data_IF_005724168404
#
_entry.id   IF_005724168404
#
_cell.length_a   1.000
_cell.length_b   1.000
_cell.length_c   1.000
_cell.angle_alpha   90.00
_cell.angle_beta   90.00
_cell.angle_gamma   90.00
#
_symmetry.space_group_name_H-M   'P 1'
#
loop_
_entity.id
_entity.type
_entity.pdbx_description
1 polymer ?
#
# COMPACT_ATOMS: atom_id res chain seq x y z
N UNK A 1 -3.93 -42.57 -44.81
CA UNK A 1 -2.60 -42.58 -44.33
C UNK A 1 -2.10 -43.51 -43.40
N UNK A 2 -0.81 -43.48 -43.30
CA UNK A 2 -0.01 -44.31 -42.02
C UNK A 2 0.39 -43.42 -41.11
N UNK A 3 0.10 -43.62 -39.54
CA UNK A 3 0.50 -42.21 -38.88
C UNK A 3 1.79 -42.74 -38.40
N UNK A 4 2.45 -42.22 -39.33
CA UNK A 4 4.06 -42.41 -38.84
C UNK A 4 4.91 -41.29 -37.68
N UNK A 5 3.78 -40.29 -37.61
CA UNK A 5 3.93 -39.07 -36.63
C UNK A 5 3.99 -40.36 -35.52
N UNK A 6 5.37 -39.62 -34.41
CA UNK A 6 5.48 -40.05 -32.68
C UNK A 6 4.54 -39.37 -32.26
N UNK A 7 3.20 -39.75 -32.24
CA UNK A 7 2.04 -39.46 -31.57
C UNK A 7 2.01 -39.95 -30.18
N UNK A 8 1.96 -39.09 -29.05
CA UNK A 8 1.63 -39.82 -27.30
C UNK A 8 0.33 -40.62 -27.24
N UNK A 9 0.09 -41.00 -26.54
CA UNK A 9 -1.66 -41.85 -26.20
C UNK A 9 -2.46 -40.76 -25.96
N UNK A 10 -2.18 -39.46 -25.30
CA UNK A 10 -3.23 -38.89 -24.88
C UNK A 10 -3.60 -37.74 -26.08
N UNK A 11 -2.32 -37.76 -27.09
CA UNK A 11 -2.32 -37.18 -28.29
C UNK A 11 -3.31 -37.86 -29.55
N UNK A 12 -3.09 -38.71 -29.49
CA UNK A 12 -4.15 -39.86 -30.07
C UNK A 12 -5.54 -39.80 -29.63
N UNK A 13 -5.63 -39.92 -28.36
CA UNK A 13 -7.19 -40.21 -27.83
C UNK A 13 -7.68 -38.76 -28.46
N UNK A 14 -6.82 -37.57 -27.84
CA UNK A 14 -7.80 -36.43 -28.55
C UNK A 14 -8.12 -36.42 -29.90
N UNK A 15 -7.52 -36.74 -30.87
CA UNK A 15 -7.59 -37.12 -32.03
C UNK A 15 -8.36 -38.04 -32.60
N UNK A 16 -8.81 -38.98 -31.92
CA UNK A 16 -9.97 -39.84 -32.14
C UNK A 16 -11.19 -39.48 -31.71
N UNK A 17 -11.03 -38.48 -30.35
CA UNK A 17 -12.52 -38.34 -29.83
C UNK A 17 -12.60 -36.60 -30.65
N UNK A 18 -12.01 -35.98 -31.57
CA UNK A 18 -12.24 -34.83 -32.40
C UNK A 18 -12.51 -35.34 -33.47
N UNK A 19 -12.40 -36.42 -33.67
CA UNK A 19 -13.18 -37.37 -35.32
C UNK A 19 -14.19 -37.48 -34.83
N UNK A 20 -14.75 -37.72 -33.61
CA UNK A 20 -15.74 -38.49 -33.25
C UNK A 20 -16.15 -39.84 -32.71
N UNK A 21 -14.31 -40.39 -32.65
CA UNK A 21 -14.58 -42.26 -32.63
C UNK A 21 -14.99 -42.17 -31.28
N UNK A 22 -15.11 -43.76 -30.78
CA UNK A 22 -15.61 -43.81 -29.53
C UNK A 22 -14.27 -44.46 -28.89
N UNK A 23 -13.37 -43.92 -28.17
CA UNK A 23 -12.74 -44.60 -27.41
C UNK A 23 -12.34 -45.35 -26.31
N UNK A 24 -11.83 -46.74 -26.28
CA UNK A 24 -11.96 -47.58 -25.25
C UNK A 24 -10.99 -47.40 -24.40
N UNK A 25 -11.31 -47.47 -22.75
CA UNK A 25 -10.78 -46.99 -21.58
C UNK A 25 -9.19 -47.65 -21.55
N UNK A 26 -9.31 -48.62 -21.85
CA UNK A 26 -7.99 -49.63 -22.19
C UNK A 26 -6.71 -49.97 -22.83
N UNK A 27 -7.53 -49.14 -24.58
CA UNK A 27 -7.03 -48.91 -25.37
C UNK A 27 -5.12 -48.67 -25.57
N UNK A 28 -4.54 -49.38 -26.14
CA UNK A 28 -2.83 -48.90 -26.41
C UNK A 28 -2.96 -47.95 -27.70
N UNK A 29 -1.44 -47.59 -27.37
CA UNK A 29 -1.27 -46.58 -28.50
C UNK A 29 -1.47 -46.88 -30.12
N UNK A 30 -0.87 -48.75 -30.09
CA UNK A 30 -1.58 -49.63 -31.56
C UNK A 30 -2.72 -49.40 -31.72
N UNK A 31 -3.86 -49.96 -30.77
CA UNK A 31 -5.29 -49.70 -30.51
C UNK A 31 -5.71 -48.50 -31.40
N UNK A 32 -5.23 -47.34 -30.64
CA UNK A 32 -5.82 -46.22 -31.09
C UNK A 32 -5.42 -45.32 -32.08
N UNK A 33 -3.76 -46.09 -32.91
CA UNK A 33 -3.65 -45.63 -34.15
C UNK A 33 -4.30 -46.53 -35.21
N UNK A 34 -4.27 -47.66 -34.74
CA UNK A 34 -5.51 -48.79 -35.79
C UNK A 34 -6.45 -48.07 -35.92
N UNK A 35 -7.41 -48.08 -34.74
CA UNK A 35 -9.00 -47.35 -34.90
C UNK A 35 -9.00 -45.90 -36.08
N UNK A 36 -8.10 -45.01 -35.57
CA UNK A 36 -7.71 -43.52 -36.28
C UNK A 36 -7.72 -43.78 -37.92
N UNK A 37 -6.52 -45.15 -37.75
CA UNK A 37 -6.50 -45.58 -39.64
C UNK A 37 -7.55 -45.90 -40.50
N UNK A 38 -8.61 -46.91 -39.87
CA UNK A 38 -9.43 -47.36 -39.94
C UNK A 38 -10.54 -46.85 -39.95
N UNK A 39 -10.67 -45.95 -39.72
CA UNK A 39 -11.79 -44.34 -39.81
C UNK A 39 -12.15 -44.23 -40.84
N UNK A 40 -13.31 -43.55 -41.07
CA UNK A 40 -14.00 -43.61 -42.72
C UNK A 40 -13.54 -42.42 -42.99
N UNK A 41 -13.53 -41.54 -41.81
CA UNK A 41 -12.58 -39.92 -41.73
C UNK A 41 -11.47 -39.66 -42.66
N UNK A 42 -10.52 -40.69 -41.55
CA UNK A 42 -9.16 -40.61 -42.83
C UNK A 42 -8.91 -41.03 -44.11
N UNK A 43 -10.36 -42.27 -44.31
CA UNK A 43 -10.01 -43.04 -45.85
C UNK A 43 -11.16 -41.90 -46.57
N UNK A 44 -12.16 -40.93 -46.37
CA UNK A 44 -12.24 -39.76 -47.37
C UNK A 44 -12.01 -38.55 -47.52
N UNK A 45 -11.35 -38.34 -46.39
CA UNK A 45 -11.10 -36.71 -46.08
C UNK A 45 -9.20 -36.63 -45.35
N UNK A 46 -8.16 -36.99 -45.93
CA UNK A 46 -6.82 -36.98 -45.46
C UNK A 46 -6.34 -35.75 -44.92
N UNK A 47 -6.75 -34.72 -45.49
CA UNK A 47 -6.47 -33.56 -45.16
C UNK A 47 -6.88 -32.75 -43.66
N UNK A 48 -8.31 -33.33 -43.77
CA UNK A 48 -9.22 -32.88 -42.38
C UNK A 48 -8.80 -33.84 -41.14
N UNK A 49 -7.96 -34.60 -40.88
CA UNK A 49 -7.40 -35.65 -40.31
C UNK A 49 -5.60 -34.47 -39.84
N UNK A 50 -5.00 -33.59 -40.96
CA UNK A 50 -4.05 -33.81 -41.03
C UNK A 50 -4.34 -32.00 -40.16
N UNK A 51 -5.24 -31.36 -40.39
CA UNK A 51 -5.80 -30.22 -39.61
C UNK A 51 -6.29 -30.67 -38.08
N UNK A 52 -6.72 -32.09 -37.70
CA UNK A 52 -6.79 -32.12 -36.51
C UNK A 52 -6.27 -32.32 -35.92
N UNK A 53 -4.52 -34.00 -36.15
CA UNK A 53 -3.89 -33.03 -35.66
C UNK A 53 -2.45 -31.91 -35.48
N UNK A 54 -2.65 -31.02 -36.62
CA UNK A 54 -2.32 -29.99 -36.84
C UNK A 54 -2.79 -28.95 -35.09
N UNK A 55 -4.33 -28.86 -35.22
CA UNK A 55 -4.95 -28.14 -34.14
C UNK A 55 -4.48 -28.73 -33.03
N UNK A 56 -4.32 -29.85 -32.41
CA UNK A 56 -4.26 -30.28 -31.00
C UNK A 56 -2.90 -30.53 -30.94
N UNK A 57 -1.75 -30.51 -31.97
CA UNK A 57 -0.31 -29.96 -31.28
C UNK A 57 -0.33 -28.73 -30.67
N UNK A 58 -0.88 -27.76 -31.86
CA UNK A 58 -0.33 -26.24 -31.80
C UNK A 58 -1.43 -25.84 -30.61
N UNK A 59 -2.90 -26.61 -29.90
CA UNK A 59 -3.60 -26.30 -28.14
C UNK A 59 -2.56 -26.23 -27.34
N UNK A 60 -2.06 -27.91 -27.44
CA UNK A 60 -0.98 -28.33 -26.47
C UNK A 60 0.17 -27.62 -26.17
N UNK A 61 0.94 -27.13 -27.33
CA UNK A 61 2.15 -26.19 -27.35
C UNK A 61 1.41 -25.11 -26.79
N UNK A 62 0.56 -24.34 -26.87
CA UNK A 62 -0.09 -23.07 -26.38
C UNK A 62 -0.24 -23.13 -24.67
N UNK A 63 -1.10 -24.28 -24.41
CA UNK A 63 -1.54 -24.52 -23.24
C UNK A 63 -0.30 -24.74 -22.43
N UNK A 64 1.06 -25.37 -22.67
CA UNK A 64 2.28 -25.91 -22.11
C UNK A 64 2.92 -24.32 -21.91
N UNK A 65 2.96 -23.26 -22.77
CA UNK A 65 3.69 -21.98 -23.00
C UNK A 65 2.77 -20.86 -21.95
N UNK A 66 1.45 -21.34 -21.67
CA UNK A 66 0.29 -20.74 -20.73
C UNK A 66 0.86 -21.24 -19.17
N UNK A 67 0.65 -22.50 -18.95
CA UNK A 67 1.08 -23.33 -17.89
C UNK A 67 2.54 -22.97 -17.41
N UNK A 68 3.82 -22.83 -18.37
CA UNK A 68 5.23 -22.88 -17.94
C UNK A 68 4.77 -20.63 -17.45
N UNK A 69 4.35 -19.91 -18.14
CA UNK A 69 4.53 -18.92 -18.24
C UNK A 69 3.43 -18.35 -16.75
N UNK A 70 2.18 -19.04 -15.86
CA UNK A 70 1.60 -19.16 -15.24
C UNK A 70 3.09 -19.69 -13.58
N UNK A 71 3.31 -20.51 -14.08
CA UNK A 71 4.60 -20.82 -12.97
C UNK A 71 5.59 -19.85 -13.04
N UNK A 72 6.14 -19.25 -13.64
CA UNK A 72 7.10 -18.08 -13.85
C UNK A 72 6.63 -16.61 -13.12
N UNK A 73 5.39 -16.66 -13.57
CA UNK A 73 4.36 -15.33 -12.80
C UNK A 73 4.14 -15.89 -10.95
N UNK A 74 4.20 -17.40 -10.63
CA UNK A 74 3.56 -17.37 -9.55
C UNK A 74 5.11 -17.57 -8.92
N UNK A 75 6.19 -18.47 -9.66
CA UNK A 75 6.86 -17.96 -8.66
C UNK A 75 7.79 -16.43 -8.05
N UNK A 76 7.53 -15.38 -9.39
CA UNK A 76 8.27 -13.93 -9.38
C UNK A 76 7.25 -13.45 -8.23
N UNK A 77 6.04 -13.90 -7.81
CA UNK A 77 5.39 -13.66 -7.14
C UNK A 77 5.54 -14.25 -5.50
N UNK A 78 6.32 -15.06 -5.36
CA UNK A 78 6.81 -15.88 -4.42
C UNK A 78 7.89 -15.45 -3.82
N UNK A 79 8.63 -15.02 -4.97
CA UNK A 79 10.57 -13.98 -4.55
C UNK A 79 9.97 -12.60 -4.18
N UNK A 80 9.22 -11.88 -4.84
CA UNK A 80 8.70 -10.83 -4.26
C UNK A 80 7.96 -10.82 -2.44
N UNK A 81 6.71 -11.62 -2.68
CA UNK A 81 6.82 -11.63 -1.08
C UNK A 81 7.99 -12.40 0.18
N UNK A 82 8.57 -13.11 -0.29
CA UNK A 82 9.66 -13.68 0.39
C UNK A 82 10.61 -12.03 0.60
N UNK A 83 10.81 -11.37 -0.21
CA UNK A 83 11.75 -10.02 -0.26
C UNK A 83 10.71 -9.21 0.49
N UNK A 84 9.74 -8.92 0.43
CA UNK A 84 8.82 -8.31 1.70
C UNK A 84 8.82 -8.92 2.76
N UNK A 85 8.68 -10.31 3.35
CA UNK A 85 9.10 -10.71 4.37
C UNK A 85 10.03 -10.46 5.01
N UNK A 86 10.91 -10.68 4.43
CA UNK A 86 12.59 -10.35 5.00
C UNK A 86 12.74 -8.99 5.50
N UNK A 87 12.25 -7.87 4.59
CA UNK A 87 12.57 -6.79 4.73
C UNK A 87 11.74 -6.25 6.28
N UNK A 88 10.40 -6.61 6.26
CA UNK A 88 9.83 -6.39 7.68
C UNK A 88 10.19 -7.23 8.81
N UNK A 89 11.06 -8.69 8.65
CA UNK A 89 11.67 -9.09 10.17
C UNK A 89 12.88 -8.03 10.13
N UNK A 90 13.52 -7.76 8.95
CA UNK A 90 14.56 -6.44 9.33
C UNK A 90 14.22 -5.65 10.15
N UNK A 91 13.03 -4.48 9.36
CA UNK A 91 12.52 -3.99 10.37
C UNK A 91 12.03 -3.90 11.73
N UNK A 92 11.59 -5.16 12.01
CA UNK A 92 11.12 -5.65 13.68
C UNK A 92 12.35 -5.47 14.40
N UNK A 93 13.43 -6.58 13.66
CA UNK A 93 14.82 -6.84 14.67
C UNK A 93 15.44 -5.48 15.04
N UNK A 94 15.29 -4.27 14.14
CA UNK A 94 15.88 -2.98 14.45
C UNK A 94 15.04 -2.45 14.95
N UNK A 95 13.90 -2.47 15.14
CA UNK A 95 12.74 -1.87 16.26
C UNK A 95 13.47 -2.59 17.54
N UNK A 96 13.08 -3.89 17.92
CA UNK A 96 13.73 -4.83 19.21
C UNK A 96 15.23 -4.42 19.31
N UNK A 97 15.87 -4.20 18.63
CA UNK A 97 17.45 -3.60 18.89
C UNK A 97 17.17 -1.93 19.46
N UNK A 98 16.34 -1.24 18.91
CA UNK A 98 16.44 -0.05 19.54
C UNK A 98 15.60 0.02 20.85
N UNK A 99 14.72 -0.72 20.90
CA UNK A 99 13.98 -0.77 22.15
C UNK A 99 14.70 -1.82 23.39
N UNK A 100 15.67 -2.67 22.74
CA UNK A 100 16.58 -3.02 23.83
C UNK A 100 18.01 -2.47 24.23
N UNK A 101 18.38 -1.37 23.00
CA UNK A 101 19.62 -0.38 23.60
C UNK A 101 18.74 0.75 24.64
N UNK A 102 17.91 1.10 23.71
CA UNK A 102 16.91 2.29 24.89
C UNK A 102 16.78 1.26 26.02
N UNK A 103 16.43 0.39 26.51
CA UNK A 103 16.43 -0.66 27.91
C UNK A 103 17.59 -1.13 28.60
N UNK A 104 18.32 -0.89 27.76
CA UNK A 104 20.30 -1.36 28.22
C UNK A 104 20.71 -0.01 28.62
N UNK A 105 20.57 1.29 27.72
CA UNK A 105 20.71 2.71 28.24
C UNK A 105 20.20 3.19 29.30
N UNK A 106 18.55 2.60 29.16
CA UNK A 106 17.93 2.68 30.81
C UNK A 106 18.63 2.02 32.26
N UNK A 107 19.01 0.91 31.79
CA UNK A 107 19.82 -0.35 32.44
C UNK A 107 21.07 0.27 32.94
N UNK A 108 21.76 1.04 32.03
CA UNK A 108 23.70 0.97 32.34
C UNK A 108 23.45 2.34 32.82
N UNK A 109 22.45 3.39 32.65
CA UNK A 109 21.95 4.25 33.65
C UNK A 109 21.09 3.96 35.25
N UNK A 110 21.39 2.98 35.02
CA UNK A 110 21.09 2.05 36.80
C UNK A 110 22.36 2.33 37.72
N UNK A 111 23.09 1.76 36.89
CA UNK A 111 24.50 1.74 37.65
C UNK A 111 24.93 3.08 38.27
N UNK A 112 24.71 4.20 37.70
CA UNK A 112 24.46 5.74 38.03
C UNK A 112 23.42 6.14 37.32
N UNK A 113 22.85 7.49 38.60
CA UNK A 113 21.54 7.42 38.20
C UNK A 113 19.98 6.89 38.22
N UNK A 114 19.93 6.61 39.32
CA UNK A 114 18.64 6.44 40.02
C UNK A 114 18.23 8.22 40.12
N UNK A 115 17.84 8.73 39.41
CA UNK A 115 17.02 10.12 38.82
C UNK A 115 16.80 10.74 37.43
N UNK A 116 16.82 10.29 36.21
CA UNK A 116 17.07 11.54 35.04
C UNK A 116 16.02 10.84 34.19
N UNK A 117 15.62 9.30 33.98
CA UNK A 117 14.30 8.72 33.03
C UNK A 117 13.04 9.49 33.19
N UNK A 118 12.75 9.37 34.47
CA UNK A 118 11.24 10.09 34.54
C UNK A 118 11.16 11.52 33.99
N UNK A 119 12.15 12.33 34.11
CA UNK A 119 12.67 13.71 34.05
C UNK A 119 12.57 14.19 32.82
N UNK A 120 12.91 13.16 31.68
CA UNK A 120 12.96 13.51 30.47
C UNK A 120 11.84 13.68 29.68
N UNK A 121 10.86 12.71 29.64
CA UNK A 121 9.45 12.22 29.32
C UNK A 121 8.46 12.80 30.21
N UNK A 122 8.71 13.46 31.40
CA UNK A 122 7.81 14.04 32.12
C UNK A 122 8.30 15.44 31.88
N UNK A 123 9.26 15.75 31.01
CA UNK A 123 9.62 17.15 30.70
C UNK A 123 9.19 17.39 29.21
N UNK A 124 9.05 16.41 28.48
CA UNK A 124 8.09 16.24 27.34
C UNK A 124 6.99 16.25 27.49
N UNK A 125 6.17 15.65 28.24
CA UNK A 125 4.80 15.99 28.45
C UNK A 125 4.09 17.07 29.23
N UNK A 126 5.35 17.65 30.21
CA UNK A 126 4.94 19.00 30.34
C UNK A 126 4.71 19.73 29.39
N UNK A 127 5.98 19.43 28.71
CA UNK A 127 6.11 20.77 27.66
C UNK A 127 5.02 20.75 26.58
N UNK A 128 4.37 19.53 26.27
CA UNK A 128 3.25 19.17 25.52
C UNK A 128 2.27 19.92 26.02
N UNK A 129 1.84 19.65 27.12
CA UNK A 129 0.71 20.19 28.24
C UNK A 129 1.11 21.57 28.32
N UNK A 130 2.26 22.35 28.28
CA UNK A 130 2.13 23.81 28.52
C UNK A 130 2.25 24.48 26.89
N UNK A 131 2.51 24.11 25.94
CA UNK A 131 2.37 24.37 24.54
C UNK A 131 0.75 24.00 23.87
N UNK A 132 0.27 23.06 24.62
CA UNK A 132 -1.38 23.30 24.44
C UNK A 132 -1.74 23.79 24.83
N UNK A 133 -1.76 24.48 26.34
CA UNK A 133 -1.94 25.24 27.00
C UNK A 133 -2.35 26.97 26.65
N UNK A 134 -0.89 27.68 25.28
CA UNK A 134 -0.64 28.47 25.12
C UNK A 134 -1.16 28.32 23.56
N UNK A 135 -1.62 27.57 23.34
CA UNK A 135 -2.19 27.58 21.99
C UNK A 135 -3.77 27.19 21.69
N UNK A 136 -4.67 28.06 20.85
CA UNK A 136 -5.69 27.94 20.87
C UNK A 136 -6.22 26.25 20.59
N UNK A 137 -7.33 26.08 20.72
CA UNK A 137 -8.05 24.86 20.38
C UNK A 137 -7.88 24.73 19.05
N UNK A 138 -7.78 23.04 18.32
CA UNK A 138 -7.78 22.81 16.68
C UNK A 138 -8.57 23.24 16.01
N UNK A 139 -8.64 23.90 15.27
CA UNK A 139 -9.85 24.38 14.88
C UNK A 139 -10.71 23.40 13.99
N UNK A 140 -11.77 23.88 14.08
CA UNK A 140 -12.53 22.54 13.24
C UNK A 140 -12.89 23.89 11.81
N UNK A 141 -12.83 24.88 11.12
CA UNK A 141 -13.05 25.51 10.40
C UNK A 141 -11.54 25.44 9.69
N UNK A 142 -11.73 25.63 8.21
CA UNK A 142 -10.85 26.00 7.16
C UNK A 142 -9.79 27.40 7.86
N UNK A 143 -10.62 28.29 8.12
CA UNK A 143 -10.10 29.45 8.08
C UNK A 143 -9.12 29.86 9.32
N UNK A 144 -9.10 28.64 10.29
CA UNK A 144 -9.24 29.19 11.09
C UNK A 144 -7.31 28.52 11.60
N UNK A 145 -7.09 27.76 10.97
CA UNK A 145 -6.49 26.93 10.43
C UNK A 145 -4.69 27.98 10.73
N UNK A 146 -4.94 28.82 9.63
CA UNK A 146 -3.34 29.95 9.89
C UNK A 146 -3.66 30.20 11.45
N UNK A 147 -4.12 31.08 12.33
CA UNK A 147 -4.53 31.49 13.44
C UNK A 147 -3.96 30.69 14.30
N UNK A 148 -4.09 29.07 14.29
CA UNK A 148 -3.71 28.08 15.18
C UNK A 148 -2.25 27.88 15.14
N UNK A 149 -1.50 27.73 13.81
CA UNK A 149 -0.61 27.56 13.39
C UNK A 149 0.26 28.34 13.95
N UNK A 150 -0.19 29.93 13.96
CA UNK A 150 0.53 31.46 14.30
C UNK A 150 0.56 30.84 16.26
N UNK A 151 -0.42 30.92 16.56
CA UNK A 151 -0.30 30.57 18.38
C UNK A 151 0.60 29.44 18.71
N UNK A 152 0.48 28.39 17.85
CA UNK A 152 1.67 26.99 18.15
C UNK A 152 2.60 27.42 17.99
N UNK A 153 3.27 28.55 16.84
CA UNK A 153 4.90 29.01 16.76
C UNK A 153 5.44 29.89 17.62
N UNK A 154 4.64 30.93 18.34
CA UNK A 154 4.55 31.69 19.17
C UNK A 154 4.27 30.77 20.67
N UNK A 155 3.59 29.39 20.55
CA UNK A 155 4.16 28.64 22.22
C UNK A 155 5.19 27.89 21.81
N UNK A 156 5.70 27.58 20.80
CA UNK A 156 7.37 26.78 20.36
C UNK A 156 8.10 27.97 20.39
N UNK A 157 8.41 28.84 20.66
CA UNK A 157 9.10 30.06 20.92
C UNK A 157 9.42 30.33 22.44
N UNK A 158 7.82 30.55 22.76
CA UNK A 158 7.70 31.15 24.63
C UNK A 158 8.26 29.81 25.41
N UNK A 159 8.29 28.95 24.83
CA UNK A 159 9.07 27.62 25.69
C UNK A 159 10.24 26.76 24.98
N UNK A 160 10.89 27.37 23.98
CA UNK A 160 11.98 27.07 23.62
C UNK A 160 11.99 25.94 23.05
N UNK A 161 10.93 25.31 21.98
CA UNK A 161 10.96 24.32 21.82
C UNK A 161 11.64 23.61 21.01
N UNK A 162 13.09 22.60 20.69
CA UNK A 162 13.99 22.02 19.89
C UNK A 162 12.75 21.91 18.57
N UNK A 163 13.45 21.46 17.89
CA UNK A 163 12.82 21.55 16.29
C UNK A 163 12.76 20.02 16.13
N UNK A 164 13.17 19.28 16.66
CA UNK A 164 13.14 17.58 16.72
C UNK A 164 12.15 17.03 17.10
N UNK A 165 11.31 18.14 18.22
CA UNK A 165 10.27 17.73 19.08
C UNK A 165 9.10 18.80 18.68
N UNK A 166 9.01 19.46 17.40
CA UNK A 166 7.78 20.47 17.33
C UNK A 166 7.01 19.58 16.35
N UNK A 167 7.69 18.43 15.76
CA UNK A 167 6.60 17.72 14.86
C UNK A 167 5.60 16.88 16.06
N UNK A 168 6.61 16.14 16.46
CA UNK A 168 6.28 14.96 17.34
C UNK A 168 4.82 15.63 18.50
N UNK A 169 4.89 17.08 18.92
CA UNK A 169 3.90 17.88 19.51
C UNK A 169 3.30 18.32 18.67
N UNK A 170 3.35 18.77 17.40
CA UNK A 170 1.89 19.48 16.66
C UNK A 170 1.23 17.86 16.53
N UNK A 171 1.66 16.40 16.07
CA UNK A 171 1.60 15.31 15.85
C UNK A 171 0.29 15.34 16.98
N UNK A 172 0.52 15.52 18.04
CA UNK A 172 0.33 15.07 19.67
C UNK A 172 -1.26 15.85 19.79
N UNK A 173 -1.31 17.39 19.19
CA UNK A 173 -2.25 18.43 19.60
C UNK A 173 -2.92 17.94 18.57
N UNK A 174 -2.59 17.89 17.44
CA UNK A 174 -3.96 17.84 16.13
C UNK A 174 -4.24 16.55 16.61
N UNK A 175 -4.01 15.36 16.96
CA UNK A 175 -4.87 13.85 17.37
C UNK A 175 -5.19 13.30 16.10
N UNK A 176 -6.60 12.61 16.89
CA UNK A 176 -7.06 11.62 15.45
C UNK A 176 -7.51 12.62 14.27
N UNK A 177 -7.43 14.09 14.37
CA UNK A 177 -7.86 14.92 12.79
C UNK A 177 -6.96 14.37 11.73
N UNK A 178 -5.44 13.96 11.56
CA UNK A 178 -4.77 14.04 10.90
C UNK A 178 -4.30 12.24 10.79
N UNK A 179 -4.60 11.53 11.33
CA UNK A 179 -4.29 10.08 11.36
C UNK A 179 -4.84 9.62 9.97
N UNK A 180 -5.88 10.07 9.26
CA UNK A 180 -6.13 9.43 7.76
C UNK A 180 -5.41 10.50 6.86
N UNK A 181 -4.22 11.45 7.08
CA UNK A 181 -3.46 12.24 6.44
C UNK A 181 -1.86 11.63 7.00
N UNK A 182 -1.53 10.99 8.13
CA UNK A 182 -0.71 10.11 8.46
C UNK A 182 -0.69 8.56 7.93
N UNK A 183 -1.69 7.95 7.53
CA UNK A 183 -1.42 6.62 6.58
C UNK A 183 -0.91 6.93 5.57
N UNK A 184 -0.56 7.95 4.84
CA UNK A 184 -0.10 8.61 3.60
C UNK A 184 1.56 9.05 3.31
N UNK A 185 1.84 9.06 4.60
CA UNK A 185 3.01 10.39 4.52
C UNK A 185 3.99 9.52 5.03
N UNK A 186 5.34 9.54 4.25
CA UNK A 186 6.64 8.83 4.62
C UNK A 186 6.99 8.73 6.06
N UNK A 187 7.88 8.42 6.80
CA UNK A 187 8.34 8.35 7.77
C UNK A 187 9.24 9.26 8.27
N UNK A 188 10.30 9.91 6.90
CA UNK A 188 11.02 10.65 6.96
C UNK A 188 10.61 11.86 6.84
N UNK A 189 8.92 12.45 6.45
CA UNK A 189 8.48 13.63 6.44
C UNK A 189 7.72 13.27 8.21
N UNK A 190 7.17 12.80 8.72
CA UNK A 190 6.33 13.14 9.63
C UNK A 190 7.64 13.22 11.18
N UNK A 191 8.69 13.58 10.74
CA UNK A 191 9.90 14.26 11.84
C UNK A 191 9.86 15.74 11.18
N UNK A 192 9.18 16.19 10.22
CA UNK A 192 9.49 17.45 9.78
C UNK A 192 8.17 18.47 10.15
N UNK A 193 8.21 19.34 10.93
CA UNK A 193 7.49 20.15 11.39
C UNK A 193 6.72 20.99 10.19
N UNK A 194 8.03 21.11 9.16
CA UNK A 194 7.13 22.36 7.84
C UNK A 194 6.43 21.56 6.86
N UNK A 195 6.87 20.40 6.60
CA UNK A 195 6.39 19.33 5.99
C UNK A 195 4.28 19.05 6.37
N UNK A 196 4.52 18.88 8.40
CA UNK A 196 3.20 18.37 8.71
C UNK A 196 2.27 19.52 8.13
N UNK A 197 3.21 20.76 8.52
CA UNK A 197 1.88 22.24 8.60
C UNK A 197 1.68 22.39 7.42
N UNK A 198 2.40 21.98 6.62
CA UNK A 198 1.63 22.81 4.71
C UNK A 198 0.47 21.37 4.03
N UNK A 199 0.99 19.99 5.19
CA UNK A 199 -0.06 19.18 4.51
C UNK A 199 -1.10 19.53 5.34
N UNK A 200 -1.17 19.37 6.49
CA UNK A 200 -2.28 20.06 7.50
C UNK A 200 -2.91 21.05 6.93
N UNK A 201 -2.27 22.43 6.25
CA UNK A 201 -2.99 24.02 5.67
C UNK A 201 -3.33 23.12 4.56
N UNK A 202 -2.65 22.57 3.65
CA UNK A 202 -3.56 21.93 2.12
C UNK A 202 -4.98 20.85 2.78
N UNK A 203 -4.58 20.55 3.37
CA UNK A 203 -6.00 19.03 3.56
C UNK A 203 -7.27 19.93 4.26
N UNK A 204 -7.17 21.06 4.86
CA UNK A 204 -8.46 21.97 5.58
C UNK A 204 -7.75 23.93 4.77
N UNK A 205 -7.27 23.93 3.52
CA UNK A 205 -7.88 24.69 2.81
C UNK A 205 -8.96 24.83 1.90
N UNK A 206 -9.87 26.00 2.63
CA UNK A 206 -11.30 25.88 1.96
C UNK A 206 -11.22 25.76 0.46
N UNK A 207 -11.56 24.99 -0.27
CA UNK A 207 -11.83 25.31 -1.83
C UNK A 207 -12.70 26.56 -1.95
N UNK A 208 -12.13 27.02 -3.48
CA UNK A 208 -12.75 28.04 -4.43
C UNK A 208 -14.11 28.49 -3.59
N UNK A 209 -14.96 27.42 -4.06
CA UNK A 209 -16.51 27.76 -3.93
C UNK A 209 -16.80 27.70 -2.54
N UNK A 210 -16.07 27.15 -1.58
CA UNK A 210 -16.42 27.35 0.20
C UNK A 210 -15.65 29.11 0.58
N UNK A 211 -14.70 29.01 0.31
CA UNK A 211 -14.29 30.81 -0.57
C UNK A 211 -15.42 31.99 0.01
N UNK A 212 -16.30 31.33 -1.40
CA UNK A 212 -17.24 31.90 -2.00
C UNK A 212 -17.98 32.18 -1.58
N UNK A 213 -18.81 31.06 -0.27
CA UNK A 213 -19.65 30.65 0.18
C UNK A 213 -19.34 31.47 1.47
N UNK A 214 -18.42 31.56 2.07
CA UNK A 214 -18.26 32.09 2.97
C UNK A 214 -18.11 33.75 2.85
N UNK A 215 -17.64 34.29 2.03
CA UNK A 215 -17.69 35.77 1.67
C UNK A 215 -19.32 36.21 0.98
N UNK A 216 -19.94 35.02 0.83
CA UNK A 216 -21.23 35.68 0.61
C UNK A 216 -22.41 35.51 2.01
N UNK A 217 -21.24 34.88 2.76
CA UNK A 217 -22.79 34.64 4.33
C UNK A 217 -21.91 35.77 5.37
N UNK A 218 -20.71 36.04 5.23
CA UNK A 218 -19.98 36.87 5.96
C UNK A 218 -20.67 38.07 6.46
N UNK A 219 -20.89 38.30 7.47
CA UNK A 219 -21.72 39.49 7.71
C UNK A 219 -21.21 39.98 9.39
N UNK A 220 -20.73 41.56 9.41
CA UNK A 220 -20.06 42.19 10.55
C UNK A 220 -20.73 42.45 11.67
N UNK A 221 -19.94 41.59 12.72
CA UNK A 221 -20.74 41.39 14.16
C UNK A 221 -21.22 42.54 14.54
N UNK A 222 -21.74 43.09 15.53
CA UNK A 222 -22.18 44.38 15.67
C UNK A 222 -21.00 45.21 16.85
N UNK A 223 -20.37 44.29 17.68
CA UNK A 223 -19.25 43.86 18.61
C UNK A 223 -17.81 44.56 17.46
N UNK A 224 -18.12 43.98 16.44
CA UNK A 224 -16.70 43.89 15.27
C UNK A 224 -16.14 45.44 14.65
N UNK A 225 -15.07 45.99 14.49
CA UNK A 225 -14.91 46.70 13.81
C UNK A 225 -14.91 46.59 12.39
N UNK A 226 -15.03 48.01 11.40
CA UNK A 226 -15.14 47.29 9.82
C UNK A 226 -13.62 46.96 9.61
N UNK A 227 -12.24 47.21 10.40
CA UNK A 227 -11.25 46.53 10.01
C UNK A 227 -10.51 45.80 10.20
N UNK A 228 -11.69 44.75 11.66
CA UNK A 228 -11.48 43.47 11.58
C UNK A 228 -12.01 42.80 10.97
N UNK A 229 -13.47 42.92 10.60
CA UNK A 229 -14.29 42.18 9.23
C UNK A 229 -13.42 42.79 7.96
N UNK A 230 -13.10 43.48 7.65
CA UNK A 230 -12.46 43.53 6.25
C UNK A 230 -10.97 42.68 6.29
N UNK A 231 -10.07 42.78 7.25
CA UNK A 231 -9.42 41.46 7.87
C UNK A 231 -9.44 40.39 7.34
N UNK A 232 -11.18 39.65 7.88
CA UNK A 232 -11.29 38.77 8.05
C UNK A 232 -12.39 37.85 7.01
N UNK A 233 -12.64 38.76 5.89
CA UNK A 233 -13.28 38.45 4.09
C UNK A 233 -12.01 37.62 3.29
#
# INVERSE_FOLDING_TARGET
MSLKLNLRKDELIAIAEEMGLTVPDKAKVMDLKALIESSDVNRDDIELVRNFIDNILEEKREKLERDRQREELESERDKREYEIEKIKLAQLEKQLEIKNARKNLVNTSQGTEIGEQGSLNDNLESLMKSVKTLTIPVPVRSESFNLFFHSLEKAFQNKSVPNELKAEILLNILGEKVNNLLAYVSQEDLCDYEKIKQLVLKEFEPTPQERLNNFKKAQRLPSETCVQFASSL
#
